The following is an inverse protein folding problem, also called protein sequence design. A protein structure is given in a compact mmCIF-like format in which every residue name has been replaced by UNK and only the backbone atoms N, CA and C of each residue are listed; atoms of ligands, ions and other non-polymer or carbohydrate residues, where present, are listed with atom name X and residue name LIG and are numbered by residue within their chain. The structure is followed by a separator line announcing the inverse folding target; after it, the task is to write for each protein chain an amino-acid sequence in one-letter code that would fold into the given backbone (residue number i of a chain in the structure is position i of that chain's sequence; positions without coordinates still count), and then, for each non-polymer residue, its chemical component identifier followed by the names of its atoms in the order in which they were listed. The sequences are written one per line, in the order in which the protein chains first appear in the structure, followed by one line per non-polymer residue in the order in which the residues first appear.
data_IF_501379002998
#
_entry.id   IF_501379002998
#
_cell.length_a   1.000
_cell.length_b   1.000
_cell.length_c   1.000
_cell.angle_alpha   90.00
_cell.angle_beta   90.00
_cell.angle_gamma   90.00
#
_symmetry.space_group_name_H-M   'P 1'
#
loop_
_entity.id
_entity.type
_entity.pdbx_description
1 polymer ?
#
# COMPACT_ATOMS: atom_id res chain seq x y z
N UNK A 1 14.98 -5.42 -5.93
CA UNK A 1 14.42 -4.12 -5.70
C UNK A 1 13.70 -4.10 -6.48
N UNK A 2 12.62 -3.69 -6.29
CA UNK A 2 11.55 -2.86 -7.24
C UNK A 2 10.95 -1.34 -6.75
N UNK A 3 10.75 -0.17 -7.41
CA UNK A 3 10.86 0.85 -7.89
C UNK A 3 9.10 1.17 -7.81
N UNK A 4 8.71 1.81 -6.63
CA UNK A 4 7.48 1.65 -7.30
C UNK A 4 6.84 3.42 -6.63
N UNK A 5 5.90 4.11 -7.71
CA UNK A 5 5.11 5.31 -7.01
C UNK A 5 4.10 5.27 -6.33
N UNK A 6 3.37 6.08 -5.34
CA UNK A 6 2.43 6.03 -4.69
C UNK A 6 0.98 6.51 -5.64
N UNK A 7 1.13 7.41 -6.78
CA UNK A 7 0.03 7.16 -7.41
C UNK A 7 -0.24 6.21 -8.56
N UNK A 8 0.72 4.95 -8.35
CA UNK A 8 0.35 3.94 -8.89
C UNK A 8 0.04 3.66 -10.65
N UNK A 9 1.06 4.83 -11.23
CA UNK A 9 1.56 4.82 -12.65
C UNK A 9 1.56 3.67 -13.66
N UNK A 10 2.22 2.75 -12.80
CA UNK A 10 1.97 1.53 -13.61
C UNK A 10 0.99 0.53 -13.59
N UNK A 11 0.35 0.74 -13.13
CA UNK A 11 -0.92 -0.31 -12.63
C UNK A 11 -1.84 0.21 -13.79
N UNK A 12 -1.71 0.76 -14.46
CA UNK A 12 -3.27 1.22 -15.59
C UNK A 12 -4.54 1.36 -14.84
N UNK A 13 -4.01 2.09 -14.01
CA UNK A 13 -5.99 2.35 -13.74
C UNK A 13 -6.37 3.44 -14.20
N UNK A 14 -5.57 4.14 -14.85
CA UNK A 14 -6.09 5.32 -16.02
C UNK A 14 -6.27 6.69 -15.02
N UNK A 15 -7.22 7.68 -15.33
CA UNK A 15 -7.23 8.88 -14.77
C UNK A 15 -7.52 8.74 -13.12
N UNK A 16 -7.33 8.29 -12.39
CA UNK A 16 -7.83 8.64 -10.92
C UNK A 16 -7.26 9.41 -9.99
N UNK A 17 -8.92 10.10 -9.33
CA UNK A 17 -8.40 10.94 -8.38
C UNK A 17 -7.20 10.78 -6.89
N UNK A 18 -6.20 11.23 -7.30
CA UNK A 18 -5.14 10.94 -6.54
C UNK A 18 -4.48 12.23 -5.55
N UNK A 19 -4.47 11.95 -4.09
CA UNK A 19 -4.18 13.01 -3.23
C UNK A 19 -3.17 12.71 -2.48
N UNK A 20 -2.00 13.42 -1.99
CA UNK A 20 -1.02 13.46 -1.28
C UNK A 20 -0.88 14.67 -0.54
N UNK A 21 -1.27 14.32 0.83
CA UNK A 21 -0.97 15.45 2.13
C UNK A 21 -0.10 15.08 3.17
N UNK A 22 0.70 15.68 4.27
CA UNK A 22 0.76 15.68 5.28
C UNK A 22 -0.46 15.32 6.38
N UNK A 23 -0.05 14.37 7.17
CA UNK A 23 -1.10 14.38 8.42
C UNK A 23 -0.07 13.95 9.57
N UNK A 24 -0.92 15.00 10.45
CA UNK A 24 -0.07 15.10 12.17
C UNK A 24 -1.35 14.63 12.89
N UNK A 25 -1.42 13.30 13.50
CA UNK A 25 -2.51 13.10 14.74
C UNK A 25 -1.31 12.07 15.78
N UNK A 26 -2.02 12.48 16.97
CA UNK A 26 -1.38 11.62 18.11
C UNK A 26 -0.80 9.84 17.77
N UNK A 27 -1.80 9.35 16.90
CA UNK A 27 -1.99 8.23 16.74
C UNK A 27 -0.51 7.78 15.19
N UNK A 28 -0.33 8.98 14.33
CA UNK A 28 0.48 8.77 13.11
C UNK A 28 0.98 9.81 12.59
N UNK A 29 2.04 10.08 12.44
CA UNK A 29 2.96 11.01 11.71
C UNK A 29 3.36 11.00 10.75
N UNK A 30 2.61 11.62 9.46
CA UNK A 30 3.59 11.21 8.09
C UNK A 30 2.61 11.63 6.60
N UNK A 31 3.41 11.15 5.46
CA UNK A 31 2.72 11.52 4.25
C UNK A 31 1.63 10.66 4.25
N UNK A 32 0.20 11.06 3.65
CA UNK A 32 -0.52 9.94 3.17
C UNK A 32 -1.10 10.57 1.79
N UNK A 33 -0.95 9.11 1.25
CA UNK A 33 -1.58 9.24 -0.42
C UNK A 33 -2.82 8.48 -0.27
N UNK A 34 -3.92 9.07 -1.15
CA UNK A 34 -5.10 8.68 -1.25
C UNK A 34 -5.32 7.92 -2.85
N UNK A 35 -5.75 6.77 -2.83
CA UNK A 35 -5.98 6.61 -4.82
C UNK A 35 -7.69 6.29 -4.58
N UNK A 36 -8.32 7.07 -5.74
CA UNK A 36 -9.71 6.75 -5.74
C UNK A 36 -10.38 5.85 -7.12
N UNK A 37 -10.25 4.49 -6.82
CA UNK A 37 -10.65 3.51 -8.32
C UNK A 37 -11.71 4.20 -9.01
N UNK A 38 -11.56 5.38 -9.18
CA UNK A 38 -13.54 5.60 -10.03
C UNK A 38 -14.17 5.22 -10.44
N UNK A 39 -13.14 4.48 -11.76
CA UNK A 39 -14.04 3.64 -13.12
C UNK A 39 -12.94 2.10 -13.26
N UNK A 40 -14.41 1.29 -13.30
CA UNK A 40 -13.71 -0.03 -13.59
C UNK A 40 -12.93 -0.55 -15.22
N UNK A 41 -11.68 0.28 -15.62
CA UNK A 41 -10.97 -0.19 -16.44
C UNK A 41 -10.01 -1.23 -15.53
N UNK A 42 -9.85 -1.43 -14.10
CA UNK A 42 -9.11 -2.95 -13.88
C UNK A 42 -9.17 -4.16 -14.72
N UNK A 43 -8.69 -4.22 -15.41
CA UNK A 43 -8.65 -5.58 -16.29
C UNK A 43 -8.65 -6.90 -15.10
N UNK A 44 -9.75 -7.02 -15.09
CA UNK A 44 -9.97 -8.19 -13.69
C UNK A 44 -10.78 -9.18 -14.60
N UNK A 45 -10.16 -10.64 -14.88
CA UNK A 45 -11.12 -11.33 -15.74
C UNK A 45 -12.34 -11.38 -15.30
N UNK A 46 -13.37 -10.91 -16.07
CA UNK A 46 -15.23 -10.79 -16.26
C UNK A 46 -15.32 -10.17 -14.96
N UNK A 47 -14.74 -9.82 -14.08
CA UNK A 47 -15.25 -9.13 -13.04
C UNK A 47 -15.22 -7.74 -12.48
N UNK A 48 -15.61 -6.92 -11.41
CA UNK A 48 -15.80 -5.79 -10.87
C UNK A 48 -14.19 -5.34 -10.08
N UNK A 49 -13.59 -6.74 -9.85
CA UNK A 49 -12.54 -6.73 -8.42
C UNK A 49 -11.86 -8.05 -8.47
N UNK A 50 -10.43 -7.42 -8.16
CA UNK A 50 -9.74 -8.73 -7.74
C UNK A 50 -9.71 -9.20 -6.77
N UNK A 51 -9.32 -10.48 -6.65
CA UNK A 51 -9.85 -11.20 -5.04
C UNK A 51 -8.47 -11.44 -4.90
N UNK A 52 -7.89 -12.06 -3.51
CA UNK A 52 -7.26 -12.78 -2.80
C UNK A 52 -7.80 -13.61 -2.23
N UNK A 53 -7.34 -15.03 -2.14
CA UNK A 53 -7.87 -15.79 -1.17
C UNK A 53 -6.49 -15.69 0.68
N UNK A 54 -7.52 -15.74 1.48
CA UNK A 54 -7.28 -15.50 2.77
C UNK A 54 -7.76 -16.90 3.69
N UNK A 55 -7.38 -17.77 4.56
CA UNK A 55 -7.82 -18.36 5.57
C UNK A 55 -8.98 -18.20 6.20
N UNK A 56 -8.52 -17.30 6.87
CA UNK A 56 -9.86 -16.54 7.64
C UNK A 56 -11.46 -15.64 7.10
N UNK A 57 -10.37 -14.87 6.13
CA UNK A 57 -11.65 -13.90 5.73
C UNK A 57 -11.89 -14.70 4.43
N UNK A 58 -11.60 -15.76 3.96
CA UNK A 58 -11.97 -16.03 2.23
C UNK A 58 -11.71 -15.42 1.05
N UNK A 59 -12.31 -14.79 0.32
CA UNK A 59 -12.20 -13.88 -0.95
C UNK A 59 -12.02 -12.31 -0.15
N UNK A 60 -11.04 -11.62 -0.42
CA UNK A 60 -10.99 -10.27 0.23
C UNK A 60 -10.65 -9.41 -1.43
N UNK A 61 -11.19 -8.49 -1.66
CA UNK A 61 -11.17 -7.37 -2.54
C UNK A 61 -9.64 -6.58 -2.68
N UNK A 62 -9.39 -6.82 -3.43
CA UNK A 62 -7.73 -5.60 -3.26
C UNK A 62 -7.81 -4.90 -4.36
N UNK A 63 -8.45 -4.71 -5.38
CA UNK A 63 -8.47 -3.84 -6.28
C UNK A 63 -9.74 -3.86 -7.10
N UNK A 64 -10.77 -2.83 -7.46
CA UNK A 64 -11.69 -2.72 -8.14
C UNK A 64 -12.44 -1.49 -8.16
N UNK A 65 -13.80 -1.38 -9.05
CA UNK A 65 -14.46 0.14 -8.74
C UNK A 65 -14.98 0.38 -7.69
N UNK A 66 -14.69 1.73 -7.46
CA UNK A 66 -15.16 2.40 -5.75
C UNK A 66 -14.24 2.00 -5.20
N UNK A 67 -13.58 1.56 -5.03
CA UNK A 67 -12.24 1.15 -3.74
C UNK A 67 -11.33 2.35 -3.38
N UNK A 68 -11.02 2.21 -2.39
CA UNK A 68 -10.15 3.50 -2.12
C UNK A 68 -8.79 2.88 -1.70
N UNK A 69 -7.61 3.15 -2.11
CA UNK A 69 -6.58 2.68 -1.78
C UNK A 69 -5.56 3.81 -0.73
N UNK A 70 -5.99 3.81 0.95
CA UNK A 70 -5.54 4.53 1.63
C UNK A 70 -3.79 4.02 1.98
N UNK A 71 -3.01 4.70 1.28
CA UNK A 71 -1.45 4.55 1.29
C UNK A 71 -0.52 5.60 2.42
N UNK A 72 -0.20 5.02 3.26
CA UNK A 72 0.27 5.84 4.52
C UNK A 72 2.10 5.57 4.47
N UNK A 73 2.84 6.67 5.09
CA UNK A 73 4.33 6.58 4.84
C UNK A 73 4.67 7.29 5.74
N UNK A 74 4.92 6.44 7.59
CA UNK A 74 5.52 7.04 8.44
C UNK A 74 6.66 7.63 8.16
N UNK A 75 7.02 8.68 9.38
CA UNK A 75 8.21 9.38 9.25
C UNK A 75 9.30 8.77 9.89
N UNK A 76 9.12 7.74 10.10
CA UNK A 76 10.18 6.54 10.48
C UNK A 76 10.69 5.97 8.80
N UNK A 77 10.13 6.10 7.86
CA UNK A 77 10.64 5.37 6.45
C UNK A 77 10.69 4.30 6.43
N UNK A 78 10.47 3.26 7.17
CA UNK A 78 11.01 1.99 7.05
C UNK A 78 9.94 1.06 6.44
N UNK A 79 8.71 1.41 5.99
CA UNK A 79 7.93 0.49 5.44
C UNK A 79 6.48 1.82 5.59
N UNK A 80 5.57 1.15 4.17
CA UNK A 80 4.96 1.78 3.27
C UNK A 80 3.19 0.99 3.92
N UNK A 81 2.10 1.68 4.59
CA UNK A 81 1.09 0.56 4.50
C UNK A 81 0.39 0.82 3.08
N UNK A 82 -0.94 0.12 2.24
CA UNK A 82 -1.44 0.27 1.57
C UNK A 82 -2.73 -0.26 2.01
N UNK A 83 -4.17 0.32 2.73
CA UNK A 83 -5.01 0.10 3.38
C UNK A 83 -6.29 0.21 2.54
N UNK A 84 -6.50 -0.82 1.83
CA UNK A 84 -7.68 -1.32 0.70
C UNK A 84 -9.04 -0.95 1.43
N UNK A 85 -9.80 -0.47 0.88
CA UNK A 85 -11.20 0.24 1.45
C UNK A 85 -12.06 -0.52 0.45
N UNK A 86 -13.52 -1.16 0.73
CA UNK A 86 -14.52 -1.25 -0.14
C UNK A 86 -15.08 0.25 -0.05
N UNK A 87 -16.16 0.00 -1.54
CA UNK A 87 -16.75 1.28 -1.68
C UNK A 87 -17.62 1.69 -0.36
N UNK A 88 -18.04 1.01 0.51
CA UNK A 88 -18.49 1.47 2.03
C UNK A 88 -17.69 2.16 2.57
N UNK A 89 -16.65 2.11 2.56
CA UNK A 89 -15.26 2.17 3.46
C UNK A 89 -14.95 1.42 4.37
N UNK A 90 -15.40 0.04 4.41
CA UNK A 90 -14.86 -0.84 5.12
C UNK A 90 -13.47 -1.52 4.55
N UNK A 91 -13.21 -1.38 5.40
CA UNK A 91 -11.61 -2.63 4.88
C UNK A 91 -11.56 -3.72 4.46
N UNK A 92 -10.70 -3.89 3.73
CA UNK A 92 -10.95 -5.53 2.82
C UNK A 92 -9.49 -6.14 3.81
N UNK A 93 -8.71 -5.21 3.39
CA UNK A 93 -7.03 -5.67 3.92
C UNK A 93 -6.05 -4.22 3.92
N UNK A 94 -5.18 -4.46 4.63
CA UNK A 94 -3.93 -3.69 4.86
C UNK A 94 -2.90 -4.56 4.45
N UNK A 95 -2.07 -4.40 3.14
CA UNK A 95 -0.61 -4.75 2.79
C UNK A 95 0.18 -3.84 3.20
N UNK A 96 1.47 -4.07 3.93
CA UNK A 96 2.92 -3.47 4.16
C UNK A 96 3.89 -3.73 3.66
N UNK A 97 4.39 -2.95 2.52
CA UNK A 97 5.50 -3.11 2.20
C UNK A 97 6.69 -2.48 2.85
N UNK A 98 7.76 -3.41 3.51
CA UNK A 98 8.84 -3.36 3.95
C UNK A 98 9.88 -2.12 2.56
N UNK A 99 10.53 -1.47 3.11
CA UNK A 99 11.00 -0.30 1.94
C UNK A 99 12.87 -0.16 2.61
N UNK A 100 13.35 0.18 1.33
CA UNK A 100 14.74 0.96 1.48
C UNK A 100 15.08 2.58 1.85
N UNK A 101 14.06 2.80 1.09
CA UNK A 101 13.80 4.44 1.06
C UNK A 101 12.58 4.90 0.56
N UNK A 102 12.40 6.42 0.69
CA UNK A 102 11.59 7.36 0.33
C UNK A 102 11.87 8.31 -0.49
N UNK A 103 11.50 8.84 -1.73
CA UNK A 103 11.99 9.85 -2.76
C UNK A 103 10.69 10.70 -3.00
N UNK A 104 11.04 11.19 -4.51
CA UNK A 104 9.89 11.87 -5.14
C UNK A 104 10.51 12.19 -6.48
N UNK A 105 9.55 11.60 -7.26
CA UNK A 105 9.88 11.99 -8.51
C UNK A 105 10.22 13.32 -9.04
N UNK A 106 10.35 14.37 -9.97
CA UNK A 106 10.49 15.40 -10.48
C UNK A 106 8.94 16.12 -10.56
N UNK A 107 7.85 15.22 -10.45
CA UNK A 107 6.53 15.36 -10.83
C UNK A 107 6.01 15.77 -9.37
N UNK A 108 6.51 15.43 -7.99
CA UNK A 108 6.51 15.68 -6.69
C UNK A 108 6.07 14.80 -5.98
N UNK A 109 5.45 13.15 -7.06
CA UNK A 109 4.95 12.26 -6.32
C UNK A 109 5.73 11.39 -5.42
N UNK A 110 5.20 10.60 -4.30
CA UNK A 110 6.59 10.49 -3.68
C UNK A 110 6.17 8.61 -4.42
N UNK A 111 7.69 8.42 -3.98
CA UNK A 111 8.00 7.31 -4.90
C UNK A 111 9.00 6.10 -3.59
N UNK A 112 8.97 4.70 -3.70
CA UNK A 112 9.66 3.98 -2.65
C UNK A 112 10.73 2.95 -3.40
N UNK A 113 11.57 2.54 -2.79
CA UNK A 113 12.96 1.11 -3.23
C UNK A 113 11.77 -0.01 -2.18
N UNK A 114 11.14 -0.60 -2.74
CA UNK A 114 10.80 -2.33 -2.40
C UNK A 114 11.78 -2.93 -1.82
N UNK A 115 11.66 -3.60 -0.83
CA UNK A 115 12.77 -4.66 -0.37
C UNK A 115 12.10 -5.91 -0.23
N UNK A 116 12.43 -7.12 0.34
CA UNK A 116 11.98 -8.60 0.07
C UNK A 116 11.07 -8.93 0.90
N UNK A 117 10.53 -8.72 1.69
CA UNK A 117 9.54 -8.74 2.75
C UNK A 117 8.05 -7.77 2.96
N UNK A 118 6.98 -8.10 2.81
CA UNK A 118 5.97 -7.77 2.97
C UNK A 118 5.42 -8.66 3.69
N UNK A 119 4.36 -7.43 4.64
CA UNK A 119 3.02 -8.41 5.51
C UNK A 119 1.87 -7.97 4.91
N UNK A 120 0.66 -8.89 5.22
CA UNK A 120 -0.68 -8.33 4.92
C UNK A 120 -1.58 -8.54 6.05
N UNK A 121 -2.80 -8.09 6.47
CA UNK A 121 -3.35 -8.85 7.45
C UNK A 121 -4.73 -8.35 6.66
N UNK A 122 -6.00 -9.19 7.63
CA UNK A 122 -7.01 -8.99 7.18
C UNK A 122 -7.56 -8.47 8.51
N UNK A 123 -9.35 -7.54 8.34
CA UNK A 123 -9.58 -7.32 9.64
C UNK A 123 -10.62 -8.66 10.65
N UNK A 124 -10.67 -9.92 9.69
CA UNK A 124 -10.76 -11.21 10.71
C UNK A 124 -9.46 -11.91 11.14
N UNK A 125 -8.10 -11.08 11.26
CA UNK A 125 -6.68 -11.53 11.92
C UNK A 125 -5.90 -12.45 11.09
N UNK A 126 -6.44 -12.61 9.78
CA UNK A 126 -5.74 -12.84 8.78
C UNK A 126 -4.07 -12.29 9.45
N UNK A 127 -2.94 -12.85 8.74
CA UNK A 127 -1.48 -12.45 8.73
C UNK A 127 -0.95 -13.26 7.85
N UNK A 128 -0.31 -12.78 6.61
CA UNK A 128 0.98 -13.39 6.01
C UNK A 128 2.12 -12.89 5.77
N UNK A 129 2.97 -13.21 5.69
CA UNK A 129 4.54 -12.89 5.11
C UNK A 129 4.84 -13.14 3.90
N UNK A 130 4.80 -12.29 2.69
CA UNK A 130 5.64 -12.43 1.72
C UNK A 130 7.12 -12.55 1.24
N UNK A 131 7.26 -12.86 0.01
CA UNK A 131 8.21 -13.12 -0.24
C UNK A 131 9.74 -13.55 0.38
N UNK A 132 9.79 -14.20 1.28
CA UNK A 132 10.55 -14.44 2.01
C UNK A 132 11.50 -15.56 1.24
N UNK A 133 11.58 -16.29 0.07
CA UNK A 133 12.48 -17.44 -0.23
C UNK A 133 12.87 -16.26 -1.33
N UNK A 134 12.48 -14.40 -1.57
CA UNK A 134 13.07 -13.96 -2.47
C UNK A 134 14.44 -13.44 -1.24
N UNK A 135 14.29 -13.30 -0.37
CA UNK A 135 14.95 -12.77 1.06
C UNK A 135 15.86 -14.13 0.90
N UNK A 136 15.50 -15.09 1.37
CA UNK A 136 16.60 -16.16 1.23
C UNK A 136 17.98 -15.91 0.20
N UNK A 137 17.01 -16.21 -0.87
CA UNK A 137 17.50 -16.22 -2.10
C UNK A 137 19.05 -15.56 -2.58
N UNK A 138 18.66 -13.92 -2.11
CA UNK A 138 19.51 -12.99 -2.15
C UNK A 138 20.22 -13.16 -1.43
N UNK A 139 20.18 -13.64 -0.15
CA UNK A 139 21.16 -14.27 0.96
C UNK A 139 22.66 -15.09 0.87
N UNK A 140 21.66 -16.35 0.03
CA UNK A 140 22.21 -17.25 -0.61
C UNK A 140 23.22 -16.92 -1.66
N UNK A 141 22.92 -16.19 -2.62
CA UNK A 141 23.45 -15.67 -3.87
C UNK A 141 24.42 -14.43 -3.49
N UNK A 142 25.03 -14.01 -1.92
CA UNK A 142 25.82 -12.95 -1.61
C UNK A 142 25.16 -11.84 -2.10
N UNK A 143 23.82 -11.38 -2.51
CA UNK A 143 23.17 -9.86 -2.95
C UNK A 143 23.33 -9.31 -1.80
N UNK A 144 22.72 -9.68 -0.58
CA UNK A 144 22.65 -8.58 0.62
C UNK A 144 23.90 -9.35 1.50
N UNK A 145 24.17 -8.52 2.34
CA UNK A 145 24.48 -8.93 3.51
C UNK A 145 23.85 -9.92 4.61
N UNK A 146 24.35 -10.42 5.95
CA UNK A 146 24.00 -11.31 6.68
C UNK A 146 23.20 -10.62 7.88
N UNK A 147 23.51 -9.28 7.86
CA UNK A 147 23.36 -7.83 8.66
C UNK A 147 21.86 -7.40 8.36
N UNK A 148 22.43 -7.20 6.48
CA UNK A 148 20.59 -6.94 5.86
C UNK A 148 19.78 -8.03 6.17
N UNK A 149 20.22 -9.27 6.22
CA UNK A 149 19.05 -10.10 6.00
C UNK A 149 18.49 -10.03 7.53
N UNK A 150 19.60 -10.39 8.86
CA UNK A 150 18.87 -10.02 9.83
C UNK A 150 18.01 -8.76 10.13
N UNK A 151 18.54 -7.66 9.56
CA UNK A 151 17.25 -6.51 9.74
C UNK A 151 16.27 -6.71 8.51
N UNK A 152 16.04 -7.47 8.35
CA UNK A 152 14.87 -7.29 6.96
C UNK A 152 14.08 -8.36 7.82
N UNK A 153 13.89 -9.42 8.75
CA UNK A 153 13.95 -10.16 9.83
C UNK A 153 13.01 -9.48 10.67
N UNK A 154 14.08 -8.58 11.07
CA UNK A 154 13.56 -7.82 12.68
C UNK A 154 12.54 -6.77 12.71
N UNK A 155 12.72 -6.06 11.07
CA UNK A 155 11.67 -4.71 10.83
C UNK A 155 10.33 -5.75 10.49
N UNK A 156 10.04 -6.88 9.88
CA UNK A 156 9.17 -7.95 9.75
C UNK A 156 8.69 -8.03 10.89
N UNK A 157 9.14 -8.85 12.01
CA UNK A 157 8.73 -8.70 13.67
C UNK A 157 8.06 -7.55 14.15
N UNK A 158 8.62 -6.25 13.97
CA UNK A 158 8.22 -4.95 14.24
C UNK A 158 7.30 -4.73 13.80
N UNK A 159 6.94 -4.78 12.54
CA UNK A 159 5.85 -4.36 11.75
C UNK A 159 4.69 -5.23 12.29
N UNK A 160 4.98 -6.25 12.61
CA UNK A 160 3.51 -7.43 12.77
C UNK A 160 3.21 -7.10 14.26
N UNK A 161 4.36 -7.13 15.31
CA UNK A 161 3.69 -6.55 16.51
C UNK A 161 2.92 -5.03 16.37
N UNK A 162 3.11 -4.38 15.79
CA UNK A 162 3.10 -2.85 15.85
C UNK A 162 1.55 -2.73 15.01
N UNK A 163 1.00 -3.53 13.70
CA UNK A 163 -0.15 -3.15 13.46
C UNK A 163 -0.40 -4.60 13.65
N UNK A 164 -0.51 -6.12 13.87
CA UNK A 164 -0.99 -6.92 13.89
C UNK A 164 -1.22 -7.42 15.30
N UNK A 165 -0.50 -6.57 16.29
CA UNK A 165 -0.75 -7.49 17.53
C UNK A 165 -2.28 -7.08 17.97
N UNK A 166 -2.43 -5.77 17.84
CA UNK A 166 -4.14 -5.08 18.32
C UNK A 166 -4.44 -5.05 16.35
N UNK A 167 -4.92 -5.46 15.74
CA UNK A 167 -5.74 -5.20 14.05
C UNK A 167 -6.87 -4.79 14.67
N UNK A 168 -7.96 -4.94 15.51
CA UNK A 168 -8.85 -3.52 15.83
C UNK A 168 -8.06 -1.94 16.38
N UNK A 169 -7.51 -1.82 17.17
CA UNK A 169 -6.61 -0.54 17.00
C UNK A 169 -5.93 -0.36 15.98
N UNK A 170 -5.25 -0.70 15.57
CA UNK A 170 -5.33 -0.50 13.45
C UNK A 170 -5.95 0.06 12.82
N UNK A 171 -6.93 -0.56 12.70
CA UNK A 171 -8.22 -0.42 11.83
C UNK A 171 -9.17 1.02 12.34
N UNK A 172 -8.78 1.14 13.62
CA UNK A 172 -9.45 2.24 14.38
C UNK A 172 -8.54 3.70 13.79
N UNK A 173 -7.30 3.69 14.10
CA UNK A 173 -6.39 4.47 13.50
C UNK A 173 -6.47 5.24 11.89
N UNK A 174 -6.47 3.97 11.16
CA UNK A 174 -6.85 3.73 9.65
C UNK A 174 -7.76 4.74 9.19
N UNK A 175 -8.93 3.90 9.55
CA UNK A 175 -10.30 5.01 9.65
C UNK A 175 -10.61 6.31 9.81
N UNK A 176 -9.76 6.76 11.33
CA UNK A 176 -9.53 7.97 11.44
C UNK A 176 -8.81 8.85 10.40
N UNK A 177 -7.69 8.49 9.84
CA UNK A 177 -6.82 9.29 8.83
C UNK A 177 -7.72 8.81 7.54
N UNK A 178 -8.36 8.36 7.47
CA UNK A 178 -9.49 8.26 6.03
C UNK A 178 -10.43 9.45 6.01
N UNK A 179 -10.74 9.56 7.31
CA UNK A 179 -12.37 10.43 7.49
C UNK A 179 -11.46 11.66 7.52
N UNK A 180 -10.43 11.85 8.29
CA UNK A 180 -9.37 13.39 8.36
C UNK A 180 -9.35 13.42 6.68
N UNK A 181 -8.86 12.45 5.79
CA UNK A 181 -8.46 12.85 4.60
C UNK A 181 -9.53 13.13 3.62
N UNK A 182 -10.87 12.65 3.90
CA UNK A 182 -11.84 12.61 3.32
C UNK A 182 -12.36 14.03 3.61
N UNK A 183 -12.64 14.52 4.96
CA UNK A 183 -12.57 15.73 5.28
C UNK A 183 -11.91 16.84 4.51
N UNK A 184 -10.34 16.67 4.87
CA UNK A 184 -10.14 18.01 3.81
C UNK A 184 -10.14 17.26 2.42
N UNK A 185 -10.91 16.51 1.61
CA UNK A 185 -10.77 16.90 0.35
C UNK A 185 -12.03 17.54 0.27
N UNK A 186 -13.34 17.71 0.71
CA UNK A 186 -14.54 17.86 1.20
C UNK A 186 -14.16 19.54 1.57
N UNK A 187 -13.18 19.57 1.90
CA UNK A 187 -13.10 21.54 2.02
C UNK A 187 -12.27 21.56 0.99
N UNK A 188 -11.93 21.47 0.13
CA UNK A 188 -11.14 22.14 -1.25
C UNK A 188 -9.93 21.25 -1.38
N UNK A 189 -8.90 20.64 -0.51
CA UNK A 189 -8.08 19.77 -0.57
C UNK A 189 -7.48 19.74 -2.30
N UNK A 190 -6.76 20.01 -3.20
CA UNK A 190 -6.29 19.81 -4.06
C UNK A 190 -6.06 18.47 -4.38
N UNK A 191 -6.32 17.69 -5.75
CA UNK A 191 -6.26 16.77 -6.16
C UNK A 191 -4.78 17.12 -6.30
N UNK A 192 -3.85 16.21 -6.22
CA UNK A 192 -2.41 16.29 -6.63
C UNK A 192 -2.10 15.82 -8.04
N UNK A 193 -2.13 16.68 -9.15
CA UNK A 193 -1.95 16.24 -10.50
C UNK A 193 -0.48 15.64 -10.91
N UNK A 194 -0.39 14.57 -11.22
CA UNK A 194 1.03 13.46 -11.60
C UNK A 194 1.04 13.98 -13.03
N UNK A 195 2.27 14.02 -13.15
CA UNK A 195 2.69 14.38 -15.05
C UNK A 195 3.20 13.09 -15.81
N UNK A 196 2.67 11.91 -15.02
CA UNK A 196 2.82 10.25 -15.25
C UNK A 196 2.35 10.26 -16.77
N UNK A 197 2.84 10.34 -17.81
CA UNK A 197 2.48 10.23 -19.36
C UNK A 197 2.10 8.39 -19.44
N UNK A 198 0.91 8.01 -19.25
CA UNK A 198 0.43 6.72 -19.62
C UNK A 198 1.08 6.45 -20.78
N UNK A 199 1.53 5.92 -21.07
CA UNK A 199 2.23 4.78 -23.08
C UNK A 199 1.12 3.71 -22.64
N UNK A 200 0.53 4.32 -23.84
CA UNK A 200 -0.94 2.91 -23.72
C UNK A 200 0.02 1.96 -24.24
N UNK A 201 -0.33 0.87 -23.62
CA UNK A 201 0.37 -0.83 -24.36
C UNK A 201 0.82 -1.70 -23.69
N UNK A 202 1.46 -1.61 -22.34
CA UNK A 202 1.83 -2.58 -21.61
C UNK A 202 0.85 -3.33 -20.70
N UNK A 203 0.24 -4.14 -20.85
CA UNK A 203 -0.52 -5.11 -19.62
C UNK A 203 0.40 -5.27 -18.80
N UNK A 204 0.46 -4.85 -17.97
CA UNK A 204 1.34 -5.40 -16.32
C UNK A 204 -0.18 -5.93 -16.03
N UNK A 205 0.23 -7.55 -15.91
CA UNK A 205 -0.66 -7.85 -14.57
C UNK A 205 -0.47 -8.11 -12.68
N UNK A 206 -1.83 -7.75 -12.45
CA UNK A 206 -1.45 -7.16 -11.18
C UNK A 206 -0.86 -8.30 -10.35
N UNK A 207 0.80 -8.37 -10.09
CA UNK A 207 1.43 -9.55 -9.22
C UNK A 207 1.89 -8.26 -8.15
N UNK A 208 1.42 -7.83 -7.07
CA UNK A 208 1.80 -7.56 -6.10
C UNK A 208 3.11 -8.60 -5.49
#
# INVERSE_FOLDING_TARGET
MKRKRFDRDIWYFGDFPYYQMRVDIDEFHGLVCLLKLMNGNVNVDGGNYQYWDRPKAGKVAVCGKGMTWLQLIPDDKEHTLTVMYLPDDTMSICYIDIIENIGYDPDGVAVFIDKYLDVDFTPQGDVSIYDRDELDEAFESGDISKEQYDKALTECDKIIEKYCSDIAKSIAVFDKILALVNERIRNGEKEFKSNARHEAGTRVSCFI
#
